data_IF_156966158970
#
_entry.id   IF_156966158970
#
_cell.length_a   1.000
_cell.length_b   1.000
_cell.length_c   1.000
_cell.angle_alpha   90.00
_cell.angle_beta   90.00
_cell.angle_gamma   90.00
#
_symmetry.space_group_name_H-M   'P 1'
#
loop_
_entity.id
_entity.type
_entity.pdbx_description
1 polymer ?
#
# COMPACT_ATOMS: atom_id res chain seq x y z
N UNK A 1 -14.51 6.89 13.89
CA UNK A 1 -14.81 8.29 13.73
C UNK A 1 -13.61 9.39 13.84
N UNK A 2 -13.15 9.88 12.60
CA UNK A 2 -11.93 10.62 12.78
C UNK A 2 -11.90 12.02 13.74
N UNK A 3 -11.06 12.14 14.33
CA UNK A 3 -10.88 13.07 15.72
C UNK A 3 -10.70 14.32 14.92
N UNK A 4 -11.71 15.41 15.47
CA UNK A 4 -11.49 17.02 14.86
C UNK A 4 -10.24 17.29 15.04
N UNK A 5 -9.28 16.49 15.41
CA UNK A 5 -8.14 17.32 16.01
C UNK A 5 -6.94 16.56 14.47
N UNK A 6 -7.69 15.13 13.79
CA UNK A 6 -6.86 14.98 12.24
C UNK A 6 -6.99 16.11 11.23
N UNK A 7 -8.27 16.61 11.33
CA UNK A 7 -8.57 17.52 10.33
C UNK A 7 -7.89 18.68 10.63
N UNK A 8 -7.71 19.68 11.54
CA UNK A 8 -6.81 20.43 11.99
C UNK A 8 -5.41 19.65 11.94
N UNK A 9 -5.03 18.70 11.41
CA UNK A 9 -3.59 18.61 11.33
C UNK A 9 -3.58 18.86 9.48
N UNK A 10 -4.46 18.31 8.88
CA UNK A 10 -4.50 18.58 7.37
C UNK A 10 -4.72 19.48 6.47
N UNK A 11 -5.60 20.37 7.49
CA UNK A 11 -5.45 21.61 7.18
C UNK A 11 -3.98 22.34 7.16
N UNK A 12 -2.82 22.21 7.68
CA UNK A 12 -1.64 22.55 7.60
C UNK A 12 -0.76 22.40 6.22
N UNK A 13 -1.70 21.39 5.05
CA UNK A 13 -1.33 20.94 4.19
C UNK A 13 -1.89 21.83 3.33
N UNK A 14 -1.21 21.95 1.72
CA UNK A 14 -1.52 21.99 0.64
C UNK A 14 -2.60 21.29 0.21
N UNK A 15 -3.82 21.80 -0.46
CA UNK A 15 -4.59 20.85 -1.12
C UNK A 15 -4.08 19.52 -1.70
N UNK A 16 -3.03 19.65 -2.72
CA UNK A 16 -2.45 18.37 -3.35
C UNK A 16 -1.85 16.80 -2.03
N UNK A 17 -0.99 17.87 -1.14
CA UNK A 17 -0.55 17.18 -0.38
C UNK A 17 -1.53 16.52 0.88
N UNK A 18 -2.67 17.41 0.69
CA UNK A 18 -3.79 16.39 1.75
C UNK A 18 -4.66 15.85 1.78
N UNK A 19 -4.58 15.43 -0.33
CA UNK A 19 -5.05 14.42 -0.57
C UNK A 19 -4.06 13.08 -0.67
N UNK A 20 -3.09 13.57 -0.83
CA UNK A 20 -1.46 12.15 -0.80
C UNK A 20 -1.77 11.69 1.15
N UNK A 21 -2.00 12.24 1.87
CA UNK A 21 -1.81 11.99 3.45
C UNK A 21 -3.13 11.40 3.18
N UNK A 22 -4.16 11.42 2.75
CA UNK A 22 -5.54 11.06 2.99
C UNK A 22 -5.44 9.48 2.53
N UNK A 23 -4.86 9.51 1.23
CA UNK A 23 -4.72 8.08 0.92
C UNK A 23 -3.68 6.86 1.39
N UNK A 24 -2.28 7.62 1.94
CA UNK A 24 -1.45 7.20 2.62
C UNK A 24 -2.42 6.71 4.36
N UNK A 25 -3.15 7.50 4.98
CA UNK A 25 -3.94 6.82 5.93
C UNK A 25 -5.35 5.78 5.45
N UNK A 26 -5.01 6.08 4.75
CA UNK A 26 -6.58 4.57 3.95
C UNK A 26 -5.71 3.53 3.27
N UNK A 27 -4.49 3.69 2.79
CA UNK A 27 -4.03 2.53 2.87
C UNK A 27 -3.39 1.97 3.87
N UNK A 28 -2.73 2.75 5.23
CA UNK A 28 -2.52 1.91 6.43
C UNK A 28 -3.71 1.96 7.35
N UNK A 29 -4.55 1.67 6.90
CA UNK A 29 -5.88 2.23 7.70
C UNK A 29 -5.92 2.57 8.69
N UNK A 30 -5.42 3.86 9.22
CA UNK A 30 -4.55 4.27 10.49
C UNK A 30 -5.48 5.54 10.16
N UNK A 31 -6.13 6.07 11.08
CA UNK A 31 -7.04 7.78 11.39
C UNK A 31 -7.07 8.45 12.12
N UNK A 32 -5.92 8.14 12.85
CA UNK A 32 -5.88 8.89 14.52
C UNK A 32 -5.00 9.93 14.28
N UNK A 33 -5.27 11.28 14.94
CA UNK A 33 -4.46 12.28 15.07
C UNK A 33 -3.21 11.91 15.20
N UNK A 34 -2.48 11.01 16.25
CA UNK A 34 -1.46 11.39 16.16
C UNK A 34 -0.52 10.99 15.11
N UNK A 35 -0.96 9.95 14.16
CA UNK A 35 -0.73 9.91 12.62
C UNK A 35 -1.01 11.01 11.96
N UNK A 36 -1.76 11.55 11.59
CA UNK A 36 -1.94 12.23 11.13
C UNK A 36 -1.04 13.91 11.01
N UNK A 37 -0.27 13.89 12.37
CA UNK A 37 0.52 14.92 13.01
C UNK A 37 1.32 14.28 12.35
N UNK A 38 2.44 13.18 12.06
CA UNK A 38 3.32 12.39 11.88
C UNK A 38 3.82 12.80 10.56
N UNK A 39 2.52 12.92 10.04
CA UNK A 39 2.78 12.42 8.87
C UNK A 39 3.13 14.21 8.04
N UNK A 40 2.30 15.32 8.93
CA UNK A 40 2.57 16.96 8.56
C UNK A 40 3.60 16.93 9.57
N UNK A 41 4.44 16.41 10.38
CA UNK A 41 5.54 16.29 10.51
C UNK A 41 7.30 15.76 9.76
N UNK A 42 6.35 14.89 8.90
CA UNK A 42 7.57 15.03 7.85
C UNK A 42 7.14 15.30 6.41
N UNK A 43 6.16 16.30 6.65
CA UNK A 43 5.89 16.34 5.24
C UNK A 43 7.22 17.93 4.86
N UNK A 44 7.58 17.97 3.97
CA UNK A 44 8.34 19.36 3.45
C UNK A 44 7.60 20.70 3.86
N UNK A 45 8.56 21.70 3.86
CA UNK A 45 8.07 23.06 4.05
C UNK A 45 6.83 23.80 2.88
N UNK A 46 7.86 23.57 1.60
CA UNK A 46 7.35 24.11 0.76
C UNK A 46 5.95 23.15 0.02
N UNK A 47 5.23 22.32 0.42
CA UNK A 47 3.71 21.70 0.91
C UNK A 47 2.66 21.84 1.87
N UNK A 48 3.74 22.69 3.02
CA UNK A 48 3.06 23.27 4.34
C UNK A 48 2.05 24.45 3.51
N UNK A 49 0.93 25.36 4.40
CA UNK A 49 0.14 26.44 4.23
C UNK A 49 0.89 27.68 4.81
N UNK A 50 1.81 26.81 6.22
CA UNK A 50 2.44 28.37 6.41
C UNK A 50 3.85 28.46 5.72
N UNK A 51 3.78 29.44 6.05
CA UNK A 51 5.52 30.29 5.22
C UNK A 51 6.51 30.34 6.35
N UNK A 52 6.19 30.03 7.63
CA UNK A 52 7.18 29.86 9.12
C UNK A 52 8.01 28.49 8.61
N UNK A 53 9.26 28.71 8.80
CA UNK A 53 9.76 27.58 9.00
C UNK A 53 10.13 26.59 9.65
N UNK A 54 9.45 24.83 9.92
CA UNK A 54 9.17 23.88 10.43
C UNK A 54 10.02 23.84 11.89
N UNK A 55 10.01 23.85 13.01
CA UNK A 55 10.38 23.05 14.09
C UNK A 55 9.84 22.19 14.59
N UNK A 56 11.02 21.36 15.15
CA UNK A 56 10.46 19.77 15.79
C UNK A 56 11.88 19.86 16.96
N UNK A 57 10.20 20.08 17.87
CA UNK A 57 11.36 20.26 19.41
C UNK A 57 12.77 18.86 19.84
N UNK A 58 13.75 19.42 19.24
CA UNK A 58 14.46 19.31 19.73
C UNK A 58 15.78 18.26 18.38
N UNK A 59 15.54 18.49 17.45
CA UNK A 59 16.02 18.59 15.79
C UNK A 59 16.41 19.66 15.30
N UNK A 60 17.28 19.48 15.27
CA UNK A 60 18.34 20.41 14.19
C UNK A 60 17.69 20.67 12.49
N UNK A 61 17.67 22.00 12.23
CA UNK A 61 17.01 21.89 11.20
C UNK A 61 17.65 21.08 9.60
N UNK A 62 19.08 20.58 10.14
CA UNK A 62 19.78 19.44 9.08
C UNK A 62 19.06 17.85 9.52
N UNK A 63 18.45 17.97 10.93
CA UNK A 63 18.55 16.66 11.14
C UNK A 63 16.61 16.62 10.59
N UNK A 64 16.06 17.63 10.23
CA UNK A 64 14.31 17.78 9.39
C UNK A 64 14.71 18.09 8.05
N UNK A 65 15.51 17.92 7.63
CA UNK A 65 15.68 17.91 6.04
C UNK A 65 16.06 16.55 5.89
N UNK A 66 17.40 15.97 6.25
CA UNK A 66 17.51 14.34 6.40
C UNK A 66 16.03 13.59 5.94
N UNK A 67 15.33 13.58 7.46
CA UNK A 67 14.24 13.12 7.64
C UNK A 67 13.35 13.29 6.84
N UNK A 68 13.12 14.40 6.38
CA UNK A 68 12.16 14.84 4.97
C UNK A 68 12.66 14.04 3.99
N UNK A 69 14.22 14.02 3.64
CA UNK A 69 14.10 13.41 2.16
C UNK A 69 14.34 11.75 2.42
N UNK A 70 14.58 11.43 3.40
CA UNK A 70 14.16 9.82 3.64
C UNK A 70 13.17 9.48 4.11
N UNK A 71 11.46 10.19 4.42
CA UNK A 71 10.16 10.01 4.15
C UNK A 71 10.04 10.25 2.50
N UNK A 72 10.17 11.11 1.99
CA UNK A 72 10.15 11.41 0.67
C UNK A 72 10.75 10.11 -0.26
N UNK A 73 11.86 9.56 -0.19
CA UNK A 73 12.34 8.39 -0.60
C UNK A 73 11.54 6.90 -0.25
N UNK A 74 10.68 6.75 1.00
CA UNK A 74 9.88 5.73 1.67
C UNK A 74 8.84 6.02 1.12
N UNK A 75 8.09 7.22 0.52
CA UNK A 75 7.06 7.41 0.10
C UNK A 75 6.69 6.76 -1.48
N UNK A 76 8.20 7.48 -1.99
CA UNK A 76 8.15 6.73 -3.61
C UNK A 76 7.92 5.26 -3.52
N UNK A 77 9.16 4.11 -2.68
CA UNK A 77 9.09 2.72 -2.97
C UNK A 77 8.14 2.33 -2.83
N UNK A 78 7.33 3.01 -1.52
CA UNK A 78 5.68 2.65 -1.33
C UNK A 78 4.82 2.27 -2.37
N UNK A 79 4.78 3.85 -2.88
CA UNK A 79 4.15 4.07 -4.30
C UNK A 79 4.45 3.13 -5.44
N UNK A 80 6.15 2.71 -5.74
CA UNK A 80 6.23 1.67 -6.94
C UNK A 80 5.80 0.16 -6.57
N UNK A 81 5.90 -0.07 -5.03
CA UNK A 81 4.97 -1.12 -4.96
C UNK A 81 3.53 -1.20 -4.84
N UNK A 82 2.94 0.06 -4.82
CA UNK A 82 1.80 0.14 -4.41
C UNK A 82 0.88 -0.06 -6.06
N UNK A 83 1.57 0.74 -7.12
CA UNK A 83 1.37 0.85 -8.43
C UNK A 83 1.33 -0.86 -8.93
N UNK A 84 2.31 -1.52 -8.62
CA UNK A 84 1.96 -2.83 -9.50
C UNK A 84 0.84 -3.96 -8.34
N UNK A 85 0.89 -3.45 -7.42
CA UNK A 85 0.28 -4.44 -6.53
C UNK A 85 -1.01 -4.63 -6.86
N UNK A 86 -1.65 -3.74 -7.37
CA UNK A 86 -3.27 -3.74 -8.21
C UNK A 86 -3.35 -4.79 -9.22
N UNK A 87 -2.05 -4.64 -9.89
CA UNK A 87 -1.85 -5.75 -11.43
C UNK A 87 -1.99 -6.97 -11.14
N UNK A 88 -0.53 -7.04 -10.57
CA UNK A 88 -0.51 -8.34 -9.77
C UNK A 88 -1.43 -8.93 -8.99
N UNK A 89 -2.30 -8.09 -8.44
CA UNK A 89 -3.03 -9.31 -7.67
C UNK A 89 -4.23 -9.34 -8.63
N UNK A 90 -4.95 -8.86 -9.14
CA UNK A 90 -5.53 -9.22 -10.66
C UNK A 90 -5.14 -10.17 -11.22
N UNK A 91 -4.16 -10.50 -12.06
CA UNK A 91 -3.50 -11.03 -12.58
C UNK A 91 -3.24 -12.80 -12.25
N UNK A 92 -3.05 -12.60 -10.61
CA UNK A 92 -2.92 -13.29 -9.44
C UNK A 92 -4.32 -14.06 -9.56
N UNK A 93 -5.27 -13.12 -9.42
CA UNK A 93 -6.61 -13.52 -9.38
C UNK A 93 -7.57 -13.91 -11.37
N UNK A 94 -7.19 -14.02 -11.75
CA UNK A 94 -7.21 -14.55 -13.05
C UNK A 94 -6.45 -15.70 -12.87
N UNK A 95 -5.27 -15.76 -12.76
CA UNK A 95 -4.64 -17.54 -13.13
C UNK A 95 -4.87 -18.34 -12.46
N UNK A 96 -5.33 -17.66 -10.97
CA UNK A 96 -6.13 -18.86 -9.90
C UNK A 96 -7.49 -19.29 -10.49
N UNK A 97 -8.19 -18.13 -10.73
CA UNK A 97 -10.11 -18.68 -11.14
C UNK A 97 -9.81 -19.25 -12.36
N UNK A 98 -8.65 -19.35 -13.81
CA UNK A 98 -8.43 -20.11 -14.46
C UNK A 98 -8.04 -21.26 -14.26
N UNK A 99 -6.87 -21.39 -13.35
CA UNK A 99 -6.50 -22.96 -12.81
C UNK A 99 -7.34 -23.67 -12.54
N UNK A 100 -8.47 -22.86 -11.36
CA UNK A 100 -9.54 -23.70 -10.99
C UNK A 100 -10.52 -24.06 -12.17
N UNK A 101 -10.95 -23.60 -13.03
CA UNK A 101 -11.44 -23.96 -14.33
C UNK A 101 -10.99 -24.98 -15.05
N UNK A 102 -9.55 -25.07 -15.23
CA UNK A 102 -8.88 -26.14 -16.12
C UNK A 102 -8.71 -27.70 -15.20
N UNK A 103 -9.03 -27.32 -13.69
CA UNK A 103 -9.19 -28.48 -12.78
C UNK A 103 -10.04 -29.26 -12.55
N UNK A 104 -11.55 -28.58 -13.16
CA UNK A 104 -12.99 -28.74 -13.09
C UNK A 104 -12.75 -29.73 -14.54
N UNK A 105 -12.05 -29.61 -15.30
CA UNK A 105 -12.12 -30.40 -17.14
C UNK A 105 -11.40 -31.92 -16.88
N UNK A 106 -12.12 -32.60 -16.59
CA UNK A 106 -11.69 -34.45 -16.15
C UNK A 106 -10.71 -34.66 -17.19
N UNK A 107 -10.71 -33.94 -19.06
CA UNK A 107 -9.96 -34.66 -19.69
C UNK A 107 -8.06 -34.28 -19.25
N UNK A 108 -8.31 -32.61 -18.80
CA UNK A 108 -7.20 -32.32 -18.36
C UNK A 108 -6.36 -32.86 -17.13
N UNK A 109 -6.89 -33.12 -16.20
CA UNK A 109 -6.93 -33.84 -14.86
C UNK A 109 -6.72 -34.92 -15.29
N UNK A 110 -7.17 -35.84 -15.80
CA UNK A 110 -6.73 -37.33 -16.69
C UNK A 110 -5.25 -37.40 -17.03
N UNK A 111 -5.01 -35.93 -18.41
CA UNK A 111 -3.65 -36.06 -18.79
C UNK A 111 -2.45 -35.43 -17.91
N UNK A 112 -3.02 -34.83 -16.91
CA UNK A 112 -1.85 -34.32 -15.63
C UNK A 112 -1.28 -35.36 -14.77
N UNK A 113 -2.40 -36.50 -14.37
CA UNK A 113 -2.31 -37.34 -13.55
C UNK A 113 -1.26 -38.17 -14.21
N UNK A 114 -1.39 -38.42 -15.66
CA UNK A 114 -0.34 -39.38 -16.50
C UNK A 114 0.72 -39.08 -16.74
N UNK A 115 0.91 -37.64 -16.85
CA UNK A 115 2.28 -37.33 -17.32
C UNK A 115 2.90 -36.29 -16.82
N UNK A 116 1.79 -35.17 -15.65
CA UNK A 116 2.52 -34.74 -14.79
C UNK A 116 1.83 -34.30 -13.40
N UNK A 117 1.82 -35.17 -12.71
CA UNK A 117 1.34 -35.53 -11.21
C UNK A 117 1.40 -34.50 -9.97
N UNK A 118 2.72 -34.28 -9.83
CA UNK A 118 3.08 -33.46 -9.32
C UNK A 118 2.78 -31.76 -9.46
N UNK A 119 2.93 -31.44 -10.81
CA UNK A 119 1.89 -30.58 -11.65
C UNK A 119 0.53 -30.05 -11.24
N UNK A 120 0.02 -31.48 -11.30
CA UNK A 120 -1.44 -31.65 -10.75
C UNK A 120 -1.47 -31.46 -9.28
N UNK A 121 -0.71 -31.62 -8.36
CA UNK A 121 -0.98 -31.65 -6.73
C UNK A 121 -0.80 -30.38 -6.81
N UNK A 122 0.36 -29.42 -7.26
CA UNK A 122 0.36 -28.34 -7.27
C UNK A 122 -0.72 -26.99 -7.57
N UNK A 123 -1.13 -27.68 -8.70
CA UNK A 123 -2.51 -26.81 -9.14
C UNK A 123 -4.05 -26.75 -8.42
N UNK A 124 -4.07 -27.98 -7.88
CA UNK A 124 -4.66 -28.36 -6.64
C UNK A 124 -4.77 -27.65 -5.49
N UNK A 125 -3.76 -27.59 -5.35
CA UNK A 125 -3.32 -27.06 -3.76
C UNK A 125 -3.26 -25.20 -3.77
N UNK A 126 -3.19 -24.69 -4.97
CA UNK A 126 -3.56 -23.50 -5.47
C UNK A 126 -4.74 -23.18 -5.53
N UNK A 127 -5.56 -24.04 -6.33
CA UNK A 127 -7.15 -23.72 -5.97
C UNK A 127 -7.95 -23.73 -4.52
N UNK A 128 -7.05 -24.76 -3.66
CA UNK A 128 -7.83 -24.70 -2.39
C UNK A 128 -7.18 -23.50 -1.60
N UNK A 129 -6.12 -23.42 -1.81
CA UNK A 129 -5.89 -21.67 -1.22
C UNK A 129 -6.80 -20.48 -1.21
N UNK A 130 -7.37 -20.62 -2.97
CA UNK A 130 -7.91 -19.65 -3.46
C UNK A 130 -9.50 -19.73 -2.93
N UNK A 131 -9.86 -20.63 -2.64
CA UNK A 131 -11.39 -21.10 -2.04
C UNK A 131 -11.67 -20.45 -0.16
N UNK A 132 -10.41 -20.87 0.43
CA UNK A 132 -9.92 -20.58 1.75
C UNK A 132 -10.00 -19.16 1.47
N UNK A 133 -9.79 -17.69 0.93
CA UNK A 133 -9.35 -16.41 1.23
C UNK A 133 -10.61 -15.88 0.82
#
# INVERSE_FOLDING_TARGET
>A
MVPLNTFREMKKLRPMRQIEVAETMIAMNRFSWPYAKSLVAATPQHLLTSEKRKTVRGLSDEQIEHMEREATNIDREFRMIEQSYGTDHLDLVLATGYLARMTENVRVVHHLARFHPELLAEFQRIVQLREAA
#
